data_IF_973964846783
#
_entry.id   IF_973964846783
#
_cell.length_a   1.000
_cell.length_b   1.000
_cell.length_c   1.000
_cell.angle_alpha   90.00
_cell.angle_beta   90.00
_cell.angle_gamma   90.00
#
_symmetry.space_group_name_H-M   'P 1'
#
loop_
_entity.id
_entity.type
_entity.pdbx_description
1 polymer ?
#
# COMPACT_ATOMS: atom_id res chain seq x y z
N UNK A 1 5.64 -1.20 13.48
CA UNK A 1 7.05 -0.35 13.60
C UNK A 1 6.01 0.93 14.64
N UNK A 2 7.33 1.45 15.68
CA UNK A 2 6.65 2.37 16.56
C UNK A 2 6.71 3.79 15.69
N UNK A 3 5.56 4.49 15.10
CA UNK A 3 5.64 5.49 14.68
C UNK A 3 5.61 6.89 15.34
N UNK A 4 6.03 6.79 16.75
CA UNK A 4 6.67 8.09 17.19
C UNK A 4 8.43 7.69 17.51
N UNK A 5 8.94 7.08 17.40
CA UNK A 5 10.38 6.60 16.94
C UNK A 5 10.70 7.45 15.35
N UNK A 6 9.77 6.88 14.36
CA UNK A 6 9.64 7.18 12.97
C UNK A 6 9.91 8.84 13.10
N UNK A 7 8.60 9.68 13.34
CA UNK A 7 8.64 10.97 13.33
C UNK A 7 9.88 11.60 14.15
N UNK A 8 10.65 11.26 15.22
CA UNK A 8 11.67 11.98 16.15
C UNK A 8 12.82 11.48 15.18
N UNK A 9 13.01 10.57 14.01
CA UNK A 9 13.95 10.74 13.03
C UNK A 9 14.03 12.00 12.39
N UNK A 10 12.47 11.59 11.71
CA UNK A 10 12.72 12.84 10.46
C UNK A 10 12.42 14.22 11.11
N UNK A 11 11.99 14.35 12.51
CA UNK A 11 11.99 15.64 13.09
C UNK A 11 13.67 15.84 13.45
N UNK A 12 14.95 14.98 13.98
CA UNK A 12 16.04 15.49 14.17
C UNK A 12 16.69 15.22 11.96
N UNK A 13 16.10 14.97 11.51
CA UNK A 13 16.58 15.23 9.78
C UNK A 13 16.53 16.42 9.58
N UNK A 14 15.20 17.07 9.98
CA UNK A 14 14.73 18.52 9.86
C UNK A 14 15.61 19.76 10.90
N UNK A 15 15.76 19.03 11.71
CA UNK A 15 16.74 20.04 12.96
C UNK A 15 17.73 20.14 12.55
N UNK A 16 18.14 19.03 12.00
CA UNK A 16 19.34 19.21 11.81
C UNK A 16 20.18 19.55 10.44
N UNK A 17 19.62 19.55 9.53
CA UNK A 17 19.54 20.00 7.87
C UNK A 17 19.86 18.85 6.85
N UNK A 18 19.73 17.55 7.85
CA UNK A 18 20.57 17.30 6.87
C UNK A 18 18.79 16.16 6.26
N UNK A 19 18.53 16.81 5.46
CA UNK A 19 17.13 16.32 5.00
C UNK A 19 17.48 15.57 3.36
N UNK A 20 16.97 14.66 3.09
CA UNK A 20 17.43 13.88 2.11
C UNK A 20 16.61 15.08 0.65
N UNK A 21 17.99 15.68 -0.22
CA UNK A 21 17.40 16.29 -0.87
C UNK A 21 16.73 16.40 -1.97
N UNK A 22 16.37 14.80 -2.56
CA UNK A 22 15.42 14.65 -3.33
C UNK A 22 13.91 14.97 -3.19
N UNK A 23 13.85 14.11 -1.71
CA UNK A 23 12.55 14.21 -1.22
C UNK A 23 12.44 15.84 -0.89
N UNK A 24 13.21 16.36 -0.58
CA UNK A 24 12.95 17.55 -0.36
C UNK A 24 12.56 19.10 -0.84
N UNK A 25 13.25 18.60 -2.35
CA UNK A 25 13.38 19.46 -3.68
C UNK A 25 12.18 19.14 -4.18
N UNK A 26 11.80 18.04 -4.31
CA UNK A 26 10.30 17.69 -4.56
C UNK A 26 9.20 18.16 -3.61
N UNK A 27 9.53 17.99 -2.51
CA UNK A 27 7.99 18.68 -1.38
C UNK A 27 8.11 20.45 -1.72
N UNK A 28 8.98 20.84 -2.13
CA UNK A 28 9.40 22.23 -1.84
C UNK A 28 8.56 22.67 -3.73
N UNK A 29 8.68 21.84 -4.33
CA UNK A 29 8.42 22.34 -5.84
C UNK A 29 6.68 22.10 -5.90
N UNK A 30 6.11 21.05 -4.88
CA UNK A 30 4.81 20.82 -4.61
C UNK A 30 3.92 21.87 -3.46
N UNK A 31 5.11 22.08 -3.00
CA UNK A 31 4.33 23.57 -1.93
C UNK A 31 4.01 24.85 -2.62
N UNK A 32 5.24 25.08 -4.00
CA UNK A 32 4.56 26.05 -4.63
C UNK A 32 6.07 27.21 -4.15
N UNK A 33 6.84 26.65 -3.27
CA UNK A 33 7.86 27.35 -2.55
C UNK A 33 7.43 27.85 -1.14
N UNK A 34 6.41 27.65 -0.48
CA UNK A 34 6.48 27.58 0.69
C UNK A 34 6.89 26.85 1.38
N UNK A 35 7.89 27.08 2.56
CA UNK A 35 8.50 26.49 3.44
C UNK A 35 7.67 25.33 4.86
N UNK A 36 6.60 25.62 4.96
CA UNK A 36 6.03 25.45 5.87
C UNK A 36 5.10 24.21 5.21
N UNK A 37 4.18 24.68 4.13
CA UNK A 37 3.56 23.38 3.24
C UNK A 37 4.98 22.01 2.92
N UNK A 38 5.96 22.47 2.51
CA UNK A 38 7.18 21.47 2.13
C UNK A 38 7.29 20.63 3.18
N UNK A 39 7.49 21.43 4.24
CA UNK A 39 7.80 20.24 5.77
C UNK A 39 6.59 19.39 5.90
N UNK A 40 5.97 19.44 5.45
CA UNK A 40 4.59 18.52 5.67
C UNK A 40 4.37 17.53 4.74
N UNK A 41 4.44 18.03 3.44
CA UNK A 41 4.53 17.14 2.59
C UNK A 41 6.10 16.14 2.35
N UNK A 42 7.45 16.78 3.14
CA UNK A 42 8.76 16.46 3.05
C UNK A 42 8.22 14.79 4.49
N UNK A 43 7.45 15.74 5.30
CA UNK A 43 7.59 14.30 6.36
C UNK A 43 6.30 13.21 6.39
N UNK A 44 5.53 13.94 5.34
CA UNK A 44 4.32 12.49 4.74
C UNK A 44 5.33 11.49 3.77
N UNK A 45 5.81 12.42 2.90
CA UNK A 45 6.73 11.41 2.00
C UNK A 45 8.01 10.63 2.74
N UNK A 46 8.54 11.33 3.36
CA UNK A 46 9.83 10.56 4.40
C UNK A 46 9.06 9.32 5.13
N UNK A 47 8.13 9.47 6.16
CA UNK A 47 7.44 8.56 6.31
C UNK A 47 6.78 7.67 5.35
N UNK A 48 6.26 7.56 4.39
CA UNK A 48 6.23 6.46 4.02
C UNK A 48 6.71 5.64 2.97
N UNK A 49 7.60 6.57 2.50
CA UNK A 49 9.08 5.85 2.45
C UNK A 49 9.81 5.00 3.25
N UNK A 50 10.02 5.55 4.65
CA UNK A 50 10.64 4.54 5.57
C UNK A 50 9.49 3.69 6.05
N UNK A 51 8.08 3.49 5.57
CA UNK A 51 7.23 2.78 5.85
C UNK A 51 7.08 1.92 4.97
N UNK A 52 7.68 1.71 3.85
CA UNK A 52 7.85 1.36 2.65
C UNK A 52 9.27 0.61 2.32
N UNK A 53 10.43 1.36 2.92
CA UNK A 53 11.09 0.30 2.91
C UNK A 53 11.77 -0.12 4.12
N UNK A 54 11.94 -1.73 3.85
CA UNK A 54 12.78 -2.39 4.54
C UNK A 54 11.87 -2.92 5.69
N UNK A 55 11.13 -4.16 5.95
CA UNK A 55 11.23 -5.54 7.17
C UNK A 55 12.55 -4.82 7.47
N UNK A 56 12.30 -4.97 9.10
CA UNK A 56 13.60 -4.94 9.74
C UNK A 56 14.48 -6.17 9.37
N UNK A 57 15.75 -5.98 9.14
CA UNK A 57 16.74 -7.20 8.40
C UNK A 57 17.13 -8.27 9.59
N UNK A 58 16.92 -7.56 11.14
CA UNK A 58 16.60 -8.52 11.75
C UNK A 58 15.40 -8.77 12.80
N UNK A 59 14.06 -8.51 12.32
CA UNK A 59 12.82 -8.87 12.47
C UNK A 59 12.40 -10.48 11.90
N UNK A 60 12.55 -11.70 13.20
CA UNK A 60 11.69 -12.74 12.93
C UNK A 60 11.42 -12.80 11.32
N UNK A 61 10.58 -12.31 11.06
CA UNK A 61 9.76 -12.37 9.51
C UNK A 61 11.20 -12.34 8.14
N UNK A 62 11.81 -11.24 8.46
CA UNK A 62 13.21 -10.90 7.34
C UNK A 62 14.01 -12.25 7.70
N UNK A 63 14.03 -12.92 8.76
CA UNK A 63 15.18 -14.04 9.19
C UNK A 63 14.67 -15.29 8.42
N UNK A 64 13.05 -15.42 8.66
CA UNK A 64 12.66 -16.72 8.19
C UNK A 64 12.47 -16.50 6.45
N UNK A 65 12.36 -15.20 5.90
CA UNK A 65 12.49 -15.38 4.54
C UNK A 65 13.81 -15.48 3.97
N UNK A 66 14.84 -14.80 4.83
CA UNK A 66 15.83 -14.97 4.21
C UNK A 66 16.39 -16.77 4.04
N UNK A 67 16.12 -17.25 5.18
CA UNK A 67 15.87 -18.84 5.81
C UNK A 67 15.14 -19.83 4.25
N UNK A 68 14.15 -19.25 4.23
CA UNK A 68 13.41 -19.90 3.20
C UNK A 68 13.74 -19.63 1.98
N UNK A 69 14.08 -18.40 1.37
CA UNK A 69 15.04 -18.58 0.15
C UNK A 69 16.04 -19.40 0.24
N UNK A 70 16.98 -19.43 1.22
CA UNK A 70 18.77 -20.12 0.95
C UNK A 70 17.98 -21.58 1.13
N UNK A 71 16.69 -22.28 1.80
CA UNK A 71 16.09 -23.91 1.42
C UNK A 71 15.63 -23.44 -0.05
N UNK A 72 15.45 -22.63 -0.61
CA UNK A 72 14.91 -23.18 -1.97
C UNK A 72 16.29 -23.18 -3.14
N UNK A 73 17.52 -22.33 -2.44
CA UNK A 73 18.35 -22.64 -3.05
C UNK A 73 19.34 -23.26 -3.43
N UNK A 74 19.22 -24.74 -1.97
CA UNK A 74 19.92 -25.46 -1.65
C UNK A 74 19.31 -26.87 -1.83
N UNK A 75 18.02 -27.06 -2.00
CA UNK A 75 16.79 -27.92 -2.85
C UNK A 75 17.16 -27.55 -4.38
N UNK A 76 17.24 -26.56 -5.11
CA UNK A 76 17.51 -26.44 -6.24
C UNK A 76 19.15 -26.85 -6.91
N UNK A 77 20.06 -26.49 -6.08
CA UNK A 77 21.30 -26.91 -6.34
C UNK A 77 21.71 -28.48 -5.95
N UNK A 78 20.62 -28.80 -5.28
CA UNK A 78 20.67 -30.20 -5.05
C UNK A 78 19.61 -31.06 -5.55
N UNK A 79 19.00 -30.53 -6.56
CA UNK A 79 17.85 -31.30 -7.13
C UNK A 79 17.44 -32.28 -6.35
N UNK A 80 16.32 -31.50 -4.70
CA UNK A 80 15.82 -32.48 -3.89
C UNK A 80 14.32 -32.35 -3.85
N UNK A 81 13.50 -32.96 -3.81
CA UNK A 81 12.16 -33.50 -3.77
C UNK A 81 11.71 -33.22 -1.96
N UNK A 82 11.47 -32.06 -2.01
CA UNK A 82 10.83 -32.15 -0.09
C UNK A 82 9.03 -31.81 -0.22
N UNK A 83 8.45 -31.54 1.32
CA UNK A 83 7.21 -31.43 1.12
C UNK A 83 6.40 -29.89 0.03
N UNK A 84 7.52 -28.83 0.07
CA UNK A 84 7.29 -28.18 -0.93
C UNK A 84 6.82 -28.44 -2.38
N UNK A 85 7.92 -29.38 -2.55
CA UNK A 85 7.36 -30.22 -3.82
C UNK A 85 6.27 -30.89 -3.87
N UNK A 86 5.72 -31.81 -3.22
CA UNK A 86 4.47 -32.21 -2.95
C UNK A 86 3.24 -31.45 -3.15
N UNK A 87 3.37 -30.42 -2.30
CA UNK A 87 2.12 -29.14 -2.46
C UNK A 87 2.60 -28.42 -4.28
N UNK A 88 3.42 -28.72 -4.45
CA UNK A 88 3.60 -27.58 -5.95
C UNK A 88 4.16 -26.19 -5.74
N UNK A 89 4.82 -25.83 -4.92
CA UNK A 89 4.93 -24.67 -4.17
C UNK A 89 6.25 -24.51 -3.94
N UNK A 90 6.97 -23.28 -4.08
CA UNK A 90 8.38 -23.28 -4.06
C UNK A 90 8.43 -22.54 -2.41
N UNK A 91 9.79 -23.30 -1.59
CA UNK A 91 9.96 -23.18 -0.58
C UNK A 91 9.98 -21.43 -0.06
N UNK A 92 10.13 -20.56 -0.37
CA UNK A 92 10.42 -19.47 -0.17
C UNK A 92 8.65 -18.65 -0.40
N UNK A 93 8.05 -19.28 -0.97
CA UNK A 93 6.50 -18.82 -0.29
C UNK A 93 5.89 -18.41 0.31
N UNK A 94 5.28 -17.00 0.45
CA UNK A 94 4.41 -16.49 1.82
C UNK A 94 3.18 -17.48 2.27
N UNK A 95 2.89 -17.07 2.99
CA UNK A 95 1.93 -18.23 3.89
C UNK A 95 0.50 -17.94 3.52
N UNK A 96 0.26 -16.95 2.70
CA UNK A 96 -0.92 -16.51 2.05
C UNK A 96 -0.84 -17.72 0.71
N UNK A 97 0.26 -17.46 -0.21
CA UNK A 97 0.05 -18.41 -1.30
C UNK A 97 -0.06 -20.07 -0.49
N UNK A 98 0.81 -20.35 0.50
CA UNK A 98 0.42 -21.85 0.98
C UNK A 98 -0.90 -22.02 1.21
N UNK A 99 -1.89 -21.20 2.18
CA UNK A 99 -3.25 -21.03 2.40
C UNK A 99 -3.74 -21.45 1.35
N UNK A 100 -3.58 -20.63 0.23
CA UNK A 100 -4.34 -20.49 -0.91
C UNK A 100 -4.40 -21.93 -1.80
N UNK A 101 -3.29 -22.91 -1.95
CA UNK A 101 -2.89 -23.73 -2.59
C UNK A 101 -3.51 -25.03 -1.74
N UNK A 102 -3.72 -24.41 -0.51
CA UNK A 102 -4.19 -25.83 0.78
C UNK A 102 -5.41 -25.73 0.64
N UNK A 103 -6.47 -24.50 0.24
CA UNK A 103 -7.40 -24.58 0.25
C UNK A 103 -7.65 -24.85 -0.62
N UNK A 104 -7.53 -24.66 -2.42
CA UNK A 104 -7.84 -25.28 -3.55
C UNK A 104 -7.39 -26.50 -3.70
N UNK A 105 -6.69 -27.78 -2.80
CA UNK A 105 -6.48 -28.84 -2.89
C UNK A 105 -7.35 -29.47 -2.11
N UNK A 106 -7.62 -28.67 -1.12
CA UNK A 106 -9.17 -29.43 -0.15
C UNK A 106 -10.48 -29.12 -0.92
N UNK A 107 -10.49 -27.99 -1.72
CA UNK A 107 -12.00 -28.06 -2.36
C UNK A 107 -11.99 -28.84 -3.77
N UNK A 108 -10.59 -28.96 -4.27
CA UNK A 108 -10.72 -30.56 -5.37
C UNK A 108 -11.20 -31.89 -5.15
N UNK A 109 -11.46 -31.98 -3.40
CA UNK A 109 -12.59 -33.22 -2.94
C UNK A 109 -12.16 -34.54 -3.77
N UNK A 110 -10.49 -34.66 -4.20
CA UNK A 110 -9.94 -36.01 -4.40
C UNK A 110 -9.59 -37.01 -2.93
N UNK A 111 -9.25 -37.82 -3.00
CA UNK A 111 -8.37 -38.04 -2.11
C UNK A 111 -7.32 -38.17 -1.88
N UNK A 112 -6.77 -37.45 -0.77
CA UNK A 112 -5.29 -36.78 -0.47
C UNK A 112 -4.47 -38.16 -0.19
N UNK A 113 -3.28 -38.28 -0.98
CA UNK A 113 -2.31 -39.44 -0.83
C UNK A 113 -1.51 -38.90 0.97
N UNK A 114 -1.45 -39.97 1.35
CA UNK A 114 -0.80 -39.42 2.64
C UNK A 114 0.40 -38.30 2.37
N UNK A 115 1.33 -38.44 1.87
CA UNK A 115 2.45 -37.84 1.90
C UNK A 115 1.60 -36.57 2.00
N UNK A 116 0.65 -35.88 0.98
CA UNK A 116 0.11 -35.05 0.38
C UNK A 116 -0.68 -34.45 1.71
N UNK A 117 -1.53 -35.34 2.58
CA UNK A 117 -2.06 -35.08 3.89
C UNK A 117 -1.12 -34.28 5.27
N UNK A 118 0.11 -35.35 5.30
CA UNK A 118 1.32 -34.79 5.64
C UNK A 118 1.89 -33.36 5.48
N UNK A 119 1.72 -33.47 4.12
CA UNK A 119 2.33 -31.93 4.00
C UNK A 119 1.54 -30.59 4.18
N UNK A 120 0.03 -31.31 3.95
CA UNK A 120 -1.08 -30.20 4.60
C UNK A 120 -0.92 -29.55 5.80
N UNK A 121 -0.38 -30.64 6.76
CA UNK A 121 -0.70 -30.94 8.44
C UNK A 121 0.48 -29.81 8.40
N UNK A 122 1.99 -30.33 7.91
CA UNK A 122 2.82 -29.21 8.47
C UNK A 122 3.30 -27.85 8.10
N UNK A 123 2.71 -27.70 6.71
CA UNK A 123 2.83 -26.33 5.99
C UNK A 123 1.76 -25.50 6.53
N UNK A 124 0.51 -26.17 6.65
CA UNK A 124 -0.55 -25.39 6.95
C UNK A 124 -0.15 -24.70 7.94
N UNK A 125 0.35 -24.93 9.28
CA UNK A 125 0.78 -24.36 10.34
C UNK A 125 2.24 -23.44 10.34
N UNK A 126 1.93 -22.28 10.30
CA UNK A 126 3.23 -21.67 10.46
C UNK A 126 4.49 -21.47 11.82
N UNK A 127 4.35 -22.43 12.68
CA UNK A 127 4.96 -23.32 13.81
C UNK A 127 5.50 -24.22 13.28
N UNK A 128 4.89 -25.46 12.78
CA UNK A 128 5.37 -26.38 12.50
C UNK A 128 6.31 -26.20 10.97
N UNK A 129 5.80 -25.34 10.58
CA UNK A 129 6.79 -25.14 8.85
C UNK A 129 7.71 -24.62 9.61
N UNK A 130 7.76 -23.61 10.48
CA UNK A 130 9.43 -22.91 10.90
C UNK A 130 10.09 -24.15 11.32
N UNK A 131 9.68 -25.09 12.36
CA UNK A 131 10.84 -26.33 13.08
C UNK A 131 11.18 -27.30 11.49
N UNK A 132 10.33 -27.52 10.81
CA UNK A 132 10.58 -28.37 9.49
C UNK A 132 11.88 -27.65 8.50
N UNK A 133 11.22 -26.27 8.47
CA UNK A 133 12.26 -24.96 7.31
C UNK A 133 13.71 -25.28 8.14
N UNK A 134 13.76 -25.44 8.97
CA UNK A 134 15.28 -25.17 10.20
C UNK A 134 15.74 -26.32 10.42
N UNK A 135 15.12 -27.62 10.68
CA UNK A 135 15.71 -29.10 10.13
C UNK A 135 16.02 -29.17 8.66
N UNK A 136 15.31 -28.89 7.98
CA UNK A 136 15.35 -29.16 6.36
C UNK A 136 16.74 -28.36 6.00
N UNK A 137 16.92 -27.30 6.49
CA UNK A 137 18.38 -26.58 6.36
C UNK A 137 19.80 -27.20 6.90
N UNK A 138 18.90 -27.86 8.01
CA UNK A 138 20.16 -28.78 8.97
C UNK A 138 20.98 -30.05 8.28
N UNK A 139 19.87 -30.47 7.37
CA UNK A 139 20.33 -31.48 6.53
C UNK A 139 20.47 -31.17 5.19
N UNK A 140 20.11 -30.16 5.05
CA UNK A 140 20.83 -29.87 3.20
C UNK A 140 22.52 -29.49 3.42
N UNK A 141 22.92 -28.96 4.46
CA UNK A 141 23.83 -27.75 4.88
C UNK A 141 25.17 -29.18 5.39
N UNK A 142 24.49 -30.46 6.43
CA UNK A 142 25.85 -31.12 6.84
C UNK A 142 26.04 -32.16 6.10
N UNK A 143 25.05 -32.25 4.71
CA UNK A 143 25.55 -33.59 3.58
C UNK A 143 26.50 -33.01 2.44
N UNK A 144 26.46 -31.54 2.45
CA UNK A 144 27.36 -30.96 1.34
C UNK A 144 28.85 -30.95 2.17
N UNK A 145 29.11 -30.67 3.27
CA UNK A 145 30.45 -31.18 3.42
C UNK A 145 31.13 -32.70 3.10
N UNK A 146 30.19 -33.54 3.12
CA UNK A 146 30.60 -35.07 2.87
C UNK A 146 31.17 -35.26 1.21
N UNK A 147 30.06 -34.17 0.43
CA UNK A 147 30.32 -34.47 -1.06
C UNK A 147 31.99 -34.21 -1.74
N UNK A 148 32.15 -33.23 -0.94
CA UNK A 148 33.02 -32.30 -1.48
C UNK A 148 34.66 -33.14 -1.13
N UNK A 149 34.61 -34.17 -0.55
CA UNK A 149 36.11 -34.82 -0.02
C UNK A 149 36.29 -36.16 -0.87
N UNK A 150 35.20 -36.37 -2.07
CA UNK A 150 35.55 -37.50 -2.51
C UNK A 150 36.45 -37.45 -3.53
N UNK A 151 36.52 -36.30 -4.39
CA UNK A 151 36.93 -36.29 -5.89
C UNK A 151 38.42 -35.95 -6.24
N UNK A 152 39.13 -35.76 -5.54
CA UNK A 152 40.71 -35.78 -5.02
C UNK A 152 41.59 -36.98 -4.75
N UNK A 153 41.67 -37.49 -6.30
CA UNK A 153 42.84 -38.62 -6.00
C UNK A 153 42.88 -39.30 -7.39
N UNK A 154 44.06 -38.98 -7.96
CA UNK A 154 44.35 -39.35 -9.68
C UNK A 154 46.13 -39.61 -9.31
N UNK A 155 46.92 -40.66 -9.67
CA UNK A 155 48.22 -40.89 -9.53
C UNK A 155 48.59 -41.80 -10.88
N UNK A 156 49.75 -40.75 -11.26
CA UNK A 156 50.44 -41.02 -12.27
C UNK A 156 51.85 -41.96 -11.96
N UNK A 157 52.11 -43.08 -12.11
CA UNK A 157 53.32 -43.88 -12.47
C UNK A 157 54.04 -43.49 -13.43
N UNK A 158 55.57 -43.21 -13.75
CA UNK A 158 56.43 -43.77 -14.74
C UNK A 158 57.71 -44.56 -14.31
N UNK A 159 57.81 -45.64 -14.95
CA UNK A 159 58.96 -46.37 -14.90
C UNK A 159 59.89 -45.92 -16.08
N UNK A 160 61.20 -45.87 -15.79
CA UNK A 160 62.32 -45.35 -16.78
C UNK A 160 63.15 -46.70 -17.09
N UNK A 161 63.53 -46.36 -18.56
CA UNK A 161 64.65 -46.25 -18.98
C UNK A 161 65.51 -47.75 -19.14
N UNK A 162 66.86 -48.32 -20.13
CA UNK A 162 67.10 -47.70 -21.34
C UNK A 162 67.46 -48.97 -22.31
N UNK A 163 67.95 -48.09 -23.41
CA UNK A 163 69.15 -48.52 -24.70
C UNK A 163 69.54 -50.30 -25.23
N UNK A 164 69.10 -50.24 -26.63
CA UNK A 164 70.13 -50.83 -27.46
C UNK A 164 69.73 -50.67 -29.12
N UNK A 165 70.58 -51.11 -29.93
CA UNK A 165 71.49 -49.92 -30.99
C UNK A 165 69.98 -50.35 -32.14
N UNK A 166 69.34 -51.42 -32.00
CA UNK A 166 67.85 -51.38 -32.60
C UNK A 166 67.09 -50.47 -32.52
N UNK A 167 66.56 -49.57 -31.35
CA UNK A 167 66.52 -48.46 -31.08
C UNK A 167 66.78 -47.40 -32.50
N UNK A 168 67.68 -47.27 -33.33
CA UNK A 168 68.23 -46.23 -33.78
C UNK A 168 66.95 -46.07 -35.30
N UNK A 169 66.67 -47.43 -35.51
CA UNK A 169 66.03 -48.03 -36.63
C UNK A 169 64.51 -47.85 -36.62
N UNK A 170 63.94 -48.43 -35.15
CA UNK A 170 63.06 -48.03 -34.58
C UNK A 170 62.85 -46.52 -34.22
N UNK A 171 63.89 -45.71 -34.24
CA UNK A 171 63.54 -44.48 -33.66
C UNK A 171 63.64 -43.45 -34.86
N UNK A 172 64.16 -43.88 -36.53
CA UNK A 172 63.91 -43.16 -37.78
C UNK A 172 62.46 -43.31 -37.99
N UNK A 173 61.83 -44.86 -37.96
CA UNK A 173 60.96 -44.97 -38.33
C UNK A 173 59.74 -44.47 -37.43
N UNK A 174 60.34 -44.17 -36.05
CA UNK A 174 59.35 -43.37 -35.17
C UNK A 174 59.03 -42.10 -35.18
N UNK A 175 60.29 -41.42 -36.04
CA UNK A 175 60.53 -40.27 -36.24
C UNK A 175 59.74 -40.05 -37.57
N UNK A 176 59.84 -40.87 -38.30
CA UNK A 176 58.86 -40.32 -39.75
C UNK A 176 57.02 -40.83 -39.44
N UNK A 177 57.00 -41.69 -38.47
CA UNK A 177 55.88 -42.15 -38.06
C UNK A 177 54.98 -41.15 -37.21
N UNK A 178 55.99 -40.35 -36.37
CA UNK A 178 55.97 -39.51 -34.86
C UNK A 178 56.09 -38.14 -35.52
N UNK A 179 56.54 -37.57 -37.23
CA UNK A 179 56.45 -36.65 -37.68
C UNK A 179 55.22 -36.72 -38.31
N UNK A 180 54.48 -37.82 -39.17
CA UNK A 180 53.50 -38.11 -39.78
C UNK A 180 52.22 -37.77 -38.30
N UNK A 181 52.00 -38.44 -37.11
CA UNK A 181 51.52 -37.95 -36.18
C UNK A 181 51.50 -36.21 -35.53
N UNK A 182 52.64 -35.76 -35.95
CA UNK A 182 52.46 -34.29 -35.73
C UNK A 182 51.41 -33.62 -37.00
N UNK A 183 51.98 -34.06 -38.00
CA UNK A 183 51.11 -33.32 -39.18
C UNK A 183 49.69 -33.66 -39.24
N UNK A 184 49.36 -34.92 -38.67
CA UNK A 184 47.92 -35.37 -38.91
C UNK A 184 47.30 -34.73 -37.44
N UNK A 185 48.30 -34.78 -36.52
CA UNK A 185 47.51 -33.97 -35.05
C UNK A 185 48.04 -32.31 -35.56
N UNK A 186 48.34 -31.63 -36.25
CA UNK A 186 48.88 -30.03 -36.82
C UNK A 186 47.35 -30.10 -37.25
N UNK A 187 47.39 -31.59 -38.41
CA UNK A 187 46.22 -30.87 -39.33
C UNK A 187 44.68 -31.07 -38.48
N UNK A 188 44.35 -31.76 -37.82
CA UNK A 188 43.41 -31.95 -36.94
C UNK A 188 42.96 -30.90 -35.61
N UNK A 189 44.80 -30.23 -35.26
CA UNK A 189 44.35 -28.84 -34.55
C UNK A 189 44.17 -27.40 -35.60
N UNK A 190 44.56 -27.42 -36.98
CA UNK A 190 43.82 -26.54 -37.14
C UNK A 190 42.35 -26.61 -37.99
N UNK A 191 41.52 -27.43 -38.21
CA UNK A 191 40.63 -28.04 -38.13
C UNK A 191 39.65 -28.03 -36.97
N UNK A 192 40.19 -28.08 -36.16
CA UNK A 192 39.72 -27.71 -34.63
C UNK A 192 39.29 -26.29 -34.56
N UNK A 193 40.93 -25.53 -34.53
CA UNK A 193 40.45 -24.16 -34.81
C UNK A 193 39.31 -23.27 -35.27
N UNK A 194 39.78 -23.80 -37.03
CA UNK A 194 38.39 -23.24 -37.72
C UNK A 194 36.47 -23.55 -37.27
N UNK A 195 36.33 -24.89 -36.61
CA UNK A 195 35.57 -24.95 -36.23
C UNK A 195 35.29 -24.01 -34.99
N UNK A 196 36.15 -24.01 -33.94
CA UNK A 196 36.05 -23.49 -32.96
C UNK A 196 35.55 -21.85 -33.27
N UNK A 197 36.37 -21.47 -34.27
CA UNK A 197 36.35 -20.26 -34.65
C UNK A 197 34.97 -20.19 -35.22
N UNK A 198 34.54 -20.74 -36.19
CA UNK A 198 32.70 -20.38 -36.76
C UNK A 198 31.96 -20.63 -35.38
N UNK A 199 31.98 -21.74 -34.82
CA UNK A 199 31.52 -21.99 -33.13
C UNK A 199 31.47 -20.80 -32.38
N UNK A 200 32.66 -19.58 -32.53
CA UNK A 200 32.27 -18.48 -31.26
C UNK A 200 31.99 -17.58 -32.86
N UNK A 201 31.98 -17.33 -33.97
CA UNK A 201 31.12 -16.44 -34.57
C UNK A 201 29.23 -16.50 -34.48
N UNK A 202 29.17 -18.24 -34.20
CA UNK A 202 27.90 -18.27 -34.64
C UNK A 202 27.13 -18.08 -33.08
N UNK A 203 28.27 -18.32 -32.31
CA UNK A 203 27.64 -17.85 -30.71
C UNK A 203 27.40 -16.61 -30.59
N UNK A 204 28.09 -15.41 -31.07
CA UNK A 204 28.29 -14.29 -31.25
C UNK A 204 26.87 -14.15 -31.75
N UNK A 205 26.89 -14.52 -32.36
CA UNK A 205 25.60 -13.84 -33.57
C UNK A 205 23.86 -14.13 -33.17
N UNK A 206 24.01 -15.83 -32.27
CA UNK A 206 23.32 -15.97 -31.16
C UNK A 206 22.72 -14.99 -30.06
N UNK A 207 24.03 -14.37 -29.21
CA UNK A 207 24.12 -13.64 -28.06
C UNK A 207 23.75 -12.21 -28.93
N UNK A 208 23.82 -11.66 -30.04
CA UNK A 208 23.14 -10.94 -30.67
C UNK A 208 22.17 -10.56 -30.72
N UNK A 209 21.49 -11.66 -31.33
CA UNK A 209 19.91 -11.81 -31.41
C UNK A 209 19.10 -11.54 -30.35
N UNK A 210 19.67 -12.57 -28.90
CA UNK A 210 18.92 -12.49 -28.00
C UNK A 210 19.15 -11.55 -26.84
N UNK A 211 20.17 -10.59 -27.55
CA UNK A 211 20.11 -8.94 -27.08
C UNK A 211 19.07 -8.33 -27.14
N UNK A 212 19.19 -8.49 -28.87
CA UNK A 212 18.04 -7.54 -30.12
C UNK A 212 16.28 -7.99 -29.03
N UNK A 213 16.58 -9.50 -29.17
CA UNK A 213 15.25 -10.09 -28.72
C UNK A 213 14.58 -9.34 -27.42
N UNK A 214 15.33 -9.24 -26.21
CA UNK A 214 15.64 -8.91 -24.64
C UNK A 214 14.92 -7.21 -24.30
N UNK A 215 15.83 -6.83 -25.66
CA UNK A 215 15.76 -4.99 -25.89
C UNK A 215 14.62 -4.68 -26.25
N UNK A 216 13.47 -5.53 -27.12
CA UNK A 216 12.24 -5.54 -27.76
C UNK A 216 11.35 -5.77 -26.51
N UNK A 217 12.00 -6.62 -25.53
CA UNK A 217 10.71 -7.29 -24.49
C UNK A 217 11.27 -6.01 -23.28
N UNK A 218 12.32 -5.73 -23.44
CA UNK A 218 12.31 -4.24 -22.07
C UNK A 218 11.02 -3.06 -22.62
N UNK A 219 11.69 -2.66 -24.25
CA UNK A 219 10.77 -1.80 -24.70
C UNK A 219 9.13 -2.03 -24.63
N UNK A 220 8.81 -3.08 -25.22
CA UNK A 220 7.54 -3.46 -24.58
C UNK A 220 6.71 -3.48 -23.20
N UNK A 221 7.51 -3.82 -22.39
CA UNK A 221 7.67 -3.67 -20.65
C UNK A 221 7.16 -2.02 -20.84
N UNK A 222 8.09 -1.51 -20.88
CA UNK A 222 8.45 0.08 -20.27
C UNK A 222 6.49 0.59 -21.13
N UNK A 223 6.40 0.02 -22.19
CA UNK A 223 4.93 0.49 -23.07
C UNK A 223 3.66 0.43 -22.22
N UNK A 224 3.66 -1.05 -21.44
CA UNK A 224 2.91 -1.65 -20.71
C UNK A 224 2.66 -0.67 -19.42
N UNK A 225 3.75 0.02 -18.75
CA UNK A 225 3.67 -0.14 -17.35
C UNK A 225 3.72 1.80 -17.75
N UNK A 226 3.82 2.17 -18.94
CA UNK A 226 3.51 3.83 -19.40
C UNK A 226 2.10 3.71 -19.80
N UNK A 227 1.15 2.95 -20.36
CA UNK A 227 -0.20 2.93 -20.37
C UNK A 227 -0.77 2.42 -19.19
N UNK A 228 -0.61 1.93 -18.18
CA UNK A 228 -0.92 1.74 -16.95
C UNK A 228 -0.87 2.56 -15.79
N UNK A 229 0.24 3.64 -16.41
CA UNK A 229 0.51 4.48 -15.32
C UNK A 229 -0.49 5.65 -16.12
N UNK A 230 -0.82 6.29 -17.01
CA UNK A 230 -2.08 6.88 -18.01
C UNK A 230 -3.29 6.16 -17.23
N UNK A 231 -3.17 5.08 -17.58
CA UNK A 231 -4.72 4.26 -16.80
C UNK A 231 -5.44 4.64 -15.67
N UNK A 232 -4.04 4.99 -14.81
CA UNK A 232 -4.17 5.31 -13.34
C UNK A 232 -4.41 6.53 -13.08
N UNK A 233 -3.57 7.23 -13.81
CA UNK A 233 -4.23 8.64 -13.83
C UNK A 233 -5.46 9.04 -14.20
N UNK A 234 -6.09 8.81 -15.44
CA UNK A 234 -7.36 8.89 -15.97
C UNK A 234 -8.16 8.51 -14.47
N UNK A 235 -7.80 7.34 -14.13
CA UNK A 235 -8.91 6.39 -13.25
C UNK A 235 -9.11 7.87 -11.33
N UNK A 236 -7.78 8.37 -11.32
CA UNK A 236 -7.50 8.71 -10.53
C UNK A 236 -8.27 11.15 -10.40
N UNK A 237 -8.11 11.30 -11.63
CA UNK A 237 -8.41 12.37 -12.32
C UNK A 237 -10.12 12.02 -12.16
N UNK A 238 -10.68 11.05 -12.72
CA UNK A 238 -12.41 10.73 -12.50
C UNK A 238 -12.60 10.46 -10.92
N UNK A 239 -12.17 9.77 -9.79
CA UNK A 239 -12.28 10.01 -8.81
C UNK A 239 -12.26 11.43 -8.28
N UNK A 240 -11.24 12.47 -8.72
CA UNK A 240 -10.81 13.76 -8.06
C UNK A 240 -12.57 14.52 -8.47
N UNK A 241 -12.73 14.28 -9.62
CA UNK A 241 -13.63 14.96 -10.04
C UNK A 241 -15.13 14.60 -9.22
N UNK A 242 -15.51 13.77 -9.58
CA UNK A 242 -16.54 12.74 -8.50
C UNK A 242 -16.69 13.54 -6.84
N UNK A 243 -15.29 12.96 -6.21
CA UNK A 243 -15.37 14.04 -5.01
C UNK A 243 -15.63 15.17 -4.80
N UNK A 244 -14.88 16.70 -5.95
CA UNK A 244 -15.61 17.75 -6.02
C UNK A 244 -16.99 17.70 -6.22
N UNK A 245 -17.52 17.24 -6.85
CA UNK A 245 -18.80 17.02 -7.46
C UNK A 245 -19.70 16.49 -6.26
N UNK A 246 -19.43 15.65 -5.30
CA UNK A 246 -20.23 15.50 -4.07
C UNK A 246 -19.89 16.30 -2.94
N UNK A 247 -19.04 16.90 -2.32
CA UNK A 247 -18.64 18.30 -2.31
C UNK A 247 -19.69 19.42 -2.59
N UNK A 248 -19.40 19.71 -3.05
CA UNK A 248 -19.87 20.88 -4.16
C UNK A 248 -21.61 20.35 -4.08
N UNK A 249 -21.95 19.56 -4.06
CA UNK A 249 -23.79 19.00 -4.00
C UNK A 249 -23.60 19.23 -2.53
N UNK A 250 -23.05 18.70 -1.69
CA UNK A 250 -22.94 18.82 -0.14
C UNK A 250 -23.25 20.47 0.66
N UNK A 251 -22.23 21.12 -0.18
CA UNK A 251 -22.32 22.78 0.53
C UNK A 251 -23.84 23.11 -0.26
N UNK A 252 -24.33 22.72 -1.47
CA UNK A 252 -25.58 23.07 -1.58
C UNK A 252 -26.62 22.57 -0.92
N UNK A 253 -26.51 21.65 -0.57
CA UNK A 253 -28.07 20.98 0.45
C UNK A 253 -27.60 21.80 1.82
N UNK A 254 -26.48 22.00 2.12
CA UNK A 254 -25.75 22.97 3.91
C UNK A 254 -26.63 24.01 3.39
N UNK A 255 -25.96 24.96 2.35
CA UNK A 255 -27.05 26.13 2.30
C UNK A 255 -28.25 26.39 2.01
N UNK A 256 -29.13 25.72 1.18
CA UNK A 256 -30.61 25.29 1.11
C UNK A 256 -30.93 25.15 2.79
N UNK A 257 -30.41 24.32 3.32
CA UNK A 257 -30.66 23.78 4.50
C UNK A 257 -30.34 25.21 5.54
N UNK A 258 -29.90 25.82 5.77
CA UNK A 258 -29.72 27.46 6.05
C UNK A 258 -30.24 28.31 5.97
N UNK A 259 -30.67 28.92 4.59
CA UNK A 259 -31.68 29.68 3.99
C UNK A 259 -33.32 28.78 4.61
N UNK A 260 -33.27 27.84 4.54
CA UNK A 260 -34.44 27.57 5.28
C UNK A 260 -34.86 27.73 6.39
N UNK A 261 -33.53 27.41 7.35
CA UNK A 261 -33.73 27.70 9.24
C UNK A 261 -33.96 29.41 9.23
N UNK A 262 -33.63 30.19 8.29
CA UNK A 262 -33.40 31.52 8.14
C UNK A 262 -35.03 32.20 7.73
N UNK A 263 -35.53 31.44 6.81
CA UNK A 263 -36.56 31.76 6.90
C UNK A 263 -38.09 31.43 7.76
N UNK A 264 -37.82 29.76 8.68
CA UNK A 264 -37.91 29.59 10.06
C UNK A 264 -38.52 30.76 10.97
N UNK A 265 -37.14 31.48 11.50
CA UNK A 265 -36.53 31.72 12.39
C UNK A 265 -37.07 33.52 11.74
N UNK A 266 -37.34 34.00 10.57
CA UNK A 266 -38.09 35.03 10.40
C UNK A 266 -39.79 35.08 10.62
N UNK A 267 -40.28 33.49 10.27
CA UNK A 267 -41.55 33.49 10.52
C UNK A 267 -42.15 33.66 11.88
N UNK A 268 -41.21 32.62 12.60
CA UNK A 268 -41.48 32.79 14.41
C UNK A 268 -41.35 34.52 14.68
N UNK A 269 -40.15 34.87 14.56
CA UNK A 269 -39.74 36.65 14.90
C UNK A 269 -41.23 37.43 14.46
N UNK A 270 -41.46 37.30 13.21
CA UNK A 270 -43.10 37.62 12.27
C UNK A 270 -44.34 37.85 13.41
N UNK A 271 -44.21 35.99 13.75
CA UNK A 271 -45.54 35.57 14.87
C UNK A 271 -45.21 36.25 16.19
N UNK A 272 -44.22 36.57 16.72
CA UNK A 272 -43.91 37.38 18.31
C UNK A 272 -43.99 38.47 18.08
N UNK A 273 -44.00 38.88 16.98
CA UNK A 273 -44.12 40.87 17.04
C UNK A 273 -45.73 40.80 17.31
N UNK A 274 -46.62 39.89 16.10
CA UNK A 274 -47.73 40.12 15.99
C UNK A 274 -48.51 39.71 16.83
N UNK A 275 -48.08 38.77 18.13
CA UNK A 275 -48.41 37.96 19.29
C UNK A 275 -48.11 39.38 20.37
N UNK A 276 -46.94 40.43 20.66
CA UNK A 276 -46.72 41.48 21.11
C UNK A 276 -48.06 42.75 21.06
N UNK A 277 -48.05 42.91 19.34
CA UNK A 277 -49.03 43.73 19.12
C UNK A 277 -50.40 43.65 19.89
N UNK A 278 -50.45 42.08 19.80
CA UNK A 278 -51.59 41.87 19.77
C UNK A 278 -51.85 41.85 21.70
N UNK A 279 -50.88 41.61 22.33
CA UNK A 279 -51.16 41.86 23.68
C UNK A 279 -51.10 43.42 24.25
N UNK A 280 -50.60 44.59 23.50
CA UNK A 280 -50.23 45.50 23.38
C UNK A 280 -51.64 46.22 23.49
N UNK A 281 -52.44 45.70 21.91
CA UNK A 281 -53.77 45.87 21.68
C UNK A 281 -54.87 45.47 22.80
N UNK A 282 -54.54 44.58 23.43
CA UNK A 282 -55.38 44.29 24.94
C UNK A 282 -54.90 44.74 25.93
N UNK A 283 -53.91 44.71 25.93
CA UNK A 283 -53.75 45.77 27.48
C UNK A 283 -54.60 47.32 27.11
N UNK A 284 -54.10 47.42 26.10
CA UNK A 284 -54.73 49.48 25.71
C UNK A 284 -56.63 48.81 26.21
N UNK A 285 -56.92 48.54 25.65
CA UNK A 285 -58.33 47.90 25.37
C UNK A 285 -59.05 47.97 26.99
N UNK A 286 -58.17 46.84 27.91
CA UNK A 286 -58.41 46.81 29.28
C UNK A 286 -58.19 47.83 30.38
N UNK A 287 -57.49 48.71 29.96
CA UNK A 287 -56.96 50.28 30.28
C UNK A 287 -58.48 51.31 30.14
N UNK A 288 -59.21 51.25 28.71
CA UNK A 288 -59.77 52.06 27.79
C UNK A 288 -60.93 51.43 29.06
N UNK A 289 -61.43 50.46 29.49
CA UNK A 289 -62.46 49.53 29.83
C UNK A 289 -62.06 49.51 31.70
N UNK A 290 -61.17 49.84 31.98
CA UNK A 290 -60.81 50.27 33.47
C UNK A 290 -61.28 52.13 33.66
N UNK A 291 -60.54 52.61 32.74
CA UNK A 291 -61.21 54.22 32.70
C UNK A 291 -62.54 54.91 32.55
N UNK A 292 -63.26 54.13 31.43
CA UNK A 292 -65.10 54.02 31.33
C UNK A 292 -65.28 53.58 32.84
N UNK A 293 -65.13 52.40 33.44
CA UNK A 293 -65.99 52.14 34.65
C UNK A 293 -65.73 52.86 36.07
N UNK A 294 -64.16 53.59 35.55
CA UNK A 294 -63.72 54.52 36.82
C UNK A 294 -65.14 55.58 36.99
N UNK A 295 -65.05 56.07 35.39
CA UNK A 295 -65.90 57.27 35.08
C UNK A 295 -67.17 57.06 35.12
N UNK A 296 -68.12 55.58 35.52
CA UNK A 296 -69.26 55.43 35.89
C UNK A 296 -69.20 55.43 36.80
N UNK A 297 -68.39 54.73 37.94
CA UNK A 297 -68.84 55.16 39.16
C UNK A 297 -68.39 56.48 39.94
N UNK A 298 -67.71 57.54 39.33
CA UNK A 298 -67.23 58.80 39.73
C UNK A 298 -68.72 59.53 39.22
N UNK A 299 -69.22 59.20 38.11
CA UNK A 299 -70.49 59.57 37.95
C UNK A 299 -71.88 59.32 38.73
N UNK A 300 -71.75 58.06 39.21
CA UNK A 300 -72.67 57.45 40.34
C UNK A 300 -72.90 58.20 41.62
N UNK A 301 -71.15 58.46 41.97
CA UNK A 301 -70.84 58.80 43.30
C UNK A 301 -71.60 60.14 43.72
N UNK A 302 -71.61 61.16 42.50
CA UNK A 302 -72.05 62.43 42.29
C UNK A 302 -73.55 62.24 42.03
N UNK A 303 -74.35 61.81 41.88
CA UNK A 303 -75.32 61.70 41.66
C UNK A 303 -76.16 61.33 43.09
N UNK A 304 -75.24 60.32 43.83
CA UNK A 304 -75.62 59.73 45.00
C UNK A 304 -75.38 60.67 46.05
N UNK A 305 -74.64 61.91 45.97
CA UNK A 305 -74.16 63.08 46.73
C UNK A 305 -74.70 64.26 46.37
N UNK A 306 -75.34 64.65 45.00
CA UNK A 306 -76.30 65.40 44.81
C UNK A 306 -77.81 65.17 45.53
N UNK A 307 -77.70 63.55 45.14
CA UNK A 307 -79.42 63.37 46.04
C UNK A 307 -79.12 63.65 48.02
N UNK A 308 -78.00 62.80 48.37
CA UNK A 308 -77.51 63.33 49.04
C UNK A 308 -77.61 64.91 50.30
N UNK A 309 -77.47 66.05 49.55
CA UNK A 309 -77.60 67.16 49.36
C UNK A 309 -78.98 68.03 49.24
N UNK A 310 -79.97 67.29 48.80
CA UNK A 310 -81.37 67.34 48.58
C UNK A 310 -81.47 68.08 46.93
N UNK A 311 -80.64 67.93 46.29
CA UNK A 311 -80.53 68.69 44.86
C UNK A 311 -81.33 67.79 44.01
N UNK A 312 -82.42 67.54 44.00
CA UNK A 312 -83.12 66.43 43.29
C UNK A 312 -83.03 66.91 41.42
N UNK A 313 -83.46 67.93 40.95
CA UNK A 313 -82.74 68.75 39.68
C UNK A 313 -81.62 68.35 39.20
N UNK A 314 -80.30 68.51 39.80
CA UNK A 314 -78.94 68.37 39.47
C UNK A 314 -79.15 66.70 39.51
N UNK A 315 -79.71 66.29 40.51
CA UNK A 315 -79.33 64.71 40.07
C UNK A 315 -80.01 63.88 38.85
N UNK A 316 -81.28 64.42 38.66
CA UNK A 316 -81.91 64.02 37.23
C UNK A 316 -81.39 64.75 35.84
N UNK A 317 -80.85 65.68 36.05
CA UNK A 317 -79.99 65.97 34.76
C UNK A 317 -78.65 65.65 34.79
N UNK A 318 -77.88 65.00 35.65
CA UNK A 318 -77.01 63.72 35.65
C UNK A 318 -77.48 62.24 35.19
N UNK A 319 -78.69 62.43 35.73
CA UNK A 319 -79.17 60.85 34.77
C UNK A 319 -79.45 60.82 33.18
N UNK A 320 -79.97 62.02 33.07
CA UNK A 320 -80.69 62.36 31.55
C UNK A 320 -79.35 62.26 30.56
N UNK A 321 -78.24 62.88 31.10
CA UNK A 321 -76.89 62.74 30.67
C UNK A 321 -75.73 61.15 30.07
N UNK A 322 -76.93 60.29 31.02
CA UNK A 322 -76.34 58.93 30.98
C UNK A 322 -77.27 57.60 29.66
N UNK A 323 -77.86 58.48 29.50
CA UNK A 323 -78.43 57.35 28.23
C UNK A 323 -78.70 58.32 26.87
#
# INVERSE_FOLDING_TARGET
MNTSKVLKKIADEISTGRQDLEVWTWALAEAGGDAEQAKAHYVQRRMAALAAKEPDPDSPEAKLARLRAEIRRQLALQNRKSLYSVLGVPADAGDTEIARTIALRVDAGASLDPETRYALEILGNPEAREQFDRNLLGQLSTRFVAAARASDMVEPDPVSSPGSHWQMWLAAVLVVLGAGYLWQGHSRDMAEREVRLKEVEAHKEEVRLKALATERMVETRAMQVEATIEQQQRANEQRERLAQESIQRQDRYNFELALRQEQRAEQVEQRRVQAEQARALAEARRRDAEAQAATRMIRQQAIQDAMARGNHNEAQRLRSQQY
#
